data_IF_791182662193
#
_entry.id   IF_791182662193
#
_cell.length_a   1.000
_cell.length_b   1.000
_cell.length_c   1.000
_cell.angle_alpha   90.00
_cell.angle_beta   90.00
_cell.angle_gamma   90.00
#
_symmetry.space_group_name_H-M   'P 1'
#
loop_
_entity.id
_entity.type
_entity.pdbx_description
1 polymer ?
#
# COMPACT_ATOMS: atom_id res chain seq x y z
N UNK A 1 -14.90 5.94 11.62
CA UNK A 1 -13.54 5.87 10.99
C UNK A 1 -13.30 6.12 10.17
N UNK A 2 -12.06 6.75 10.15
CA UNK A 2 -11.60 7.49 8.44
C UNK A 2 -11.01 6.10 7.87
N UNK A 3 -11.36 6.33 6.74
CA UNK A 3 -10.82 5.30 5.20
C UNK A 3 -10.42 6.08 3.92
N UNK A 4 -9.42 5.94 3.13
CA UNK A 4 -9.22 6.35 2.00
C UNK A 4 -8.62 4.94 1.38
N UNK A 5 -9.04 5.24 -0.24
CA UNK A 5 -8.12 4.52 -1.11
C UNK A 5 -7.57 5.57 -2.33
N UNK A 6 -6.94 4.45 -2.77
CA UNK A 6 -6.41 5.30 -4.20
C UNK A 6 -5.80 4.08 -5.16
N UNK A 7 -5.80 4.37 -6.67
CA UNK A 7 -5.25 3.53 -7.22
C UNK A 7 -4.82 3.94 -8.58
N UNK A 8 -3.23 3.28 -8.74
CA UNK A 8 -2.60 4.13 -9.91
C UNK A 8 -2.03 2.86 -10.99
N UNK A 9 -2.36 2.95 -11.69
CA UNK A 9 -1.70 2.18 -13.45
C UNK A 9 -0.99 1.90 -13.23
N UNK A 10 0.16 1.06 -13.72
CA UNK A 10 1.78 0.94 -13.82
C UNK A 10 1.17 0.23 -15.23
N UNK A 11 2.85 0.27 -16.05
CA UNK A 11 3.19 -0.87 -17.50
C UNK A 11 3.56 -1.55 -17.10
N UNK A 12 3.25 -2.09 -15.78
CA UNK A 12 4.14 -3.46 -15.92
C UNK A 12 3.17 -4.81 -15.18
N UNK A 13 3.96 -5.89 -15.01
CA UNK A 13 3.07 -7.04 -14.16
C UNK A 13 2.55 -6.54 -12.97
N UNK A 14 1.37 -7.46 -13.21
CA UNK A 14 1.31 -7.35 -11.51
C UNK A 14 2.12 -8.24 -10.35
N UNK A 15 2.72 -9.51 -10.68
CA UNK A 15 4.53 -9.59 -9.85
C UNK A 15 5.10 -8.64 -9.71
N UNK A 16 5.65 -7.97 -10.97
CA UNK A 16 6.74 -6.78 -10.68
C UNK A 16 5.80 -5.44 -9.58
N UNK A 17 4.69 -5.52 -9.81
CA UNK A 17 4.15 -4.37 -8.70
C UNK A 17 3.89 -5.11 -7.37
N UNK A 18 3.48 -6.25 -7.07
CA UNK A 18 3.74 -6.60 -6.08
C UNK A 18 4.77 -6.93 -4.94
N UNK A 19 6.01 -6.97 -6.03
CA UNK A 19 7.41 -7.06 -5.55
C UNK A 19 7.66 -5.86 -4.78
N UNK A 20 7.40 -4.60 -5.42
CA UNK A 20 7.38 -3.57 -5.28
C UNK A 20 6.48 -2.85 -4.29
N UNK A 21 5.42 -3.42 -3.80
CA UNK A 21 4.55 -2.83 -2.49
C UNK A 21 5.60 -3.89 -1.57
N UNK A 22 6.10 -4.97 -1.65
CA UNK A 22 6.61 -5.53 -0.65
C UNK A 22 7.84 -5.09 0.17
N UNK A 23 8.63 -4.49 -1.10
CA UNK A 23 9.62 -3.74 -0.92
C UNK A 23 9.56 -2.23 0.03
N UNK A 24 8.70 -1.50 -0.83
CA UNK A 24 8.05 -0.18 -0.65
C UNK A 24 7.76 -0.32 0.81
N UNK A 25 6.82 -1.02 1.51
CA UNK A 25 5.73 -0.68 2.32
C UNK A 25 6.76 -0.55 3.61
N UNK A 26 7.75 -1.97 4.30
CA UNK A 26 8.32 -1.16 5.43
C UNK A 26 9.38 0.23 5.08
N UNK A 27 9.93 0.49 4.02
CA UNK A 27 10.64 1.74 4.15
C UNK A 27 9.38 3.20 4.66
N UNK A 28 8.88 3.00 4.58
CA UNK A 28 7.65 3.51 4.94
C UNK A 28 7.34 3.81 6.69
N UNK A 29 7.80 2.81 6.95
CA UNK A 29 7.36 2.21 8.66
C UNK A 29 6.08 1.19 8.68
N UNK A 30 6.00 0.70 7.34
CA UNK A 30 4.75 -0.43 7.62
C UNK A 30 4.89 -1.84 7.25
N UNK A 31 5.41 -2.12 8.55
CA UNK A 31 5.53 -3.90 8.42
C UNK A 31 4.66 -4.75 8.26
N UNK A 32 4.88 -5.80 6.97
CA UNK A 32 4.06 -6.28 6.22
C UNK A 32 3.40 -7.80 7.15
N UNK A 33 2.54 -7.95 7.88
CA UNK A 33 2.29 -9.18 8.40
C UNK A 33 1.78 -10.23 7.50
N UNK A 34 1.53 -9.98 6.46
CA UNK A 34 0.32 -10.89 5.86
C UNK A 34 0.81 -10.34 4.19
N UNK A 35 1.02 -11.59 3.36
CA UNK A 35 1.19 -11.39 1.78
C UNK A 35 0.16 -12.70 1.41
N UNK A 36 -0.51 -12.43 0.03
CA UNK A 36 -1.20 -13.65 -0.25
C UNK A 36 -0.80 -13.21 -2.09
N UNK A 37 0.24 -14.69 -2.54
CA UNK A 37 0.45 -14.07 -3.72
C UNK A 37 -0.03 -14.36 -4.93
N UNK A 38 -1.55 -15.20 -4.66
CA UNK A 38 -2.36 -15.89 -5.61
C UNK A 38 -3.39 -14.63 -6.06
N UNK A 39 -3.43 -13.73 -5.16
CA UNK A 39 -3.71 -12.56 -5.15
C UNK A 39 -3.51 -11.17 -5.05
N UNK A 40 -2.16 -11.38 -5.17
CA UNK A 40 -1.62 -10.40 -5.16
C UNK A 40 -1.95 -9.36 -4.15
N UNK A 41 -1.74 -10.08 -2.85
CA UNK A 41 -2.68 -8.91 -1.93
C UNK A 41 -1.09 -8.60 -0.80
N UNK A 42 -0.98 -7.74 -0.40
CA UNK A 42 0.07 -7.58 0.75
C UNK A 42 -1.12 -6.17 1.94
N UNK A 43 -1.12 -6.79 3.01
CA UNK A 43 -1.49 -6.15 4.19
C UNK A 43 -0.05 -5.78 5.44
N UNK A 44 -0.08 -4.47 5.91
CA UNK A 44 0.74 -3.85 6.61
C UNK A 44 0.00 -3.43 7.47
N UNK A 45 1.04 -3.23 8.72
CA UNK A 45 0.51 -2.02 10.01
C UNK A 45 1.53 -1.42 10.15
N UNK A 46 0.86 0.06 10.78
CA UNK A 46 1.96 1.32 11.12
C UNK A 46 1.11 1.56 12.34
N UNK A 47 2.28 1.25 13.51
CA UNK A 47 1.47 1.82 14.73
C UNK A 47 2.17 3.65 14.83
N UNK A 48 1.24 4.46 14.96
CA UNK A 48 1.63 5.96 15.15
C UNK A 48 0.90 6.56 16.11
N UNK A 49 1.86 7.29 17.51
CA UNK A 49 0.92 7.65 18.61
C UNK A 49 0.43 6.69 19.37
N UNK A 50 0.50 5.29 19.20
CA UNK A 50 -0.08 4.49 20.14
C UNK A 50 -1.86 3.98 19.11
N UNK A 51 -1.48 4.39 17.97
CA UNK A 51 -2.72 4.19 17.15
C UNK A 51 -2.51 3.58 16.21
N UNK A 52 -3.27 2.18 15.62
CA UNK A 52 -2.68 1.95 14.46
C UNK A 52 -3.00 2.19 13.16
N UNK A 53 -2.67 1.58 12.15
CA UNK A 53 -2.99 2.10 10.61
C UNK A 53 -2.90 1.25 9.99
N UNK A 54 -3.81 0.50 9.42
CA UNK A 54 -3.82 -0.82 8.23
C UNK A 54 -3.95 -0.07 6.68
N UNK A 55 -2.83 -1.16 6.68
CA UNK A 55 -2.66 -0.72 5.15
C UNK A 55 -2.56 -1.83 4.55
N UNK A 56 -3.70 -2.08 3.10
CA UNK A 56 -3.40 -3.11 2.03
C UNK A 56 -3.05 -2.41 0.85
N UNK A 57 -3.00 -3.56 -0.07
CA UNK A 57 -2.80 -3.24 -1.74
C UNK A 57 -2.93 -4.46 -2.06
N UNK A 58 -3.69 -4.01 -3.50
CA UNK A 58 -4.45 -5.18 -3.84
C UNK A 58 -3.94 -4.63 -5.39
N UNK A 59 -3.18 -5.57 -6.07
CA UNK A 59 -2.89 -5.46 -7.72
C UNK A 59 -3.84 -6.01 -8.67
N UNK A 60 -4.45 -5.56 -9.44
CA UNK A 60 -5.39 -6.11 -10.65
C UNK A 60 -5.00 -5.90 -11.73
N UNK A 61 -4.82 -6.83 -12.73
CA UNK A 61 -4.36 -6.47 -14.35
C UNK A 61 -3.27 -6.84 -14.46
N UNK A 62 -2.49 -6.73 -15.64
CA UNK A 62 -1.60 -7.13 -15.89
C UNK A 62 -0.68 -6.66 -17.46
N UNK A 63 0.20 -5.69 -17.02
CA UNK A 63 0.31 -4.73 -18.22
C UNK A 63 -0.49 -4.00 -18.99
N UNK A 64 -0.86 -3.15 -18.29
CA UNK A 64 -1.27 -2.38 -16.59
C UNK A 64 -2.14 -3.35 -15.76
N UNK A 65 -0.49 -3.24 -14.76
CA UNK A 65 -1.25 -3.44 -13.25
C UNK A 65 -2.00 -2.24 -12.67
N UNK A 66 -2.71 -2.57 -12.05
CA UNK A 66 -3.61 -1.20 -11.27
C UNK A 66 -2.94 -2.10 -9.43
N UNK A 67 -2.26 -1.00 -9.42
CA UNK A 67 -2.21 -0.83 -7.82
C UNK A 67 -3.03 0.04 -6.61
N UNK A 68 -4.16 -0.88 -6.08
CA UNK A 68 -5.13 -0.21 -5.13
C UNK A 68 -4.62 -0.35 -3.86
N UNK A 69 -4.27 1.13 -3.15
CA UNK A 69 -4.19 1.07 -1.66
C UNK A 69 -5.57 1.85 -0.23
N UNK A 70 -5.24 0.99 -0.11
CA UNK A 70 -6.32 1.29 0.81
C UNK A 70 -5.94 1.42 2.87
N UNK A 71 -6.04 2.50 2.86
CA UNK A 71 -6.14 3.04 4.26
C UNK A 71 -7.12 3.32 5.19
N UNK A 72 -6.95 2.74 6.30
CA UNK A 72 -7.97 3.31 7.94
C UNK A 72 -7.12 2.84 8.91
N UNK A 73 -7.78 3.85 9.70
CA UNK A 73 -7.06 3.86 11.30
C UNK A 73 -8.01 4.85 11.81
N UNK A 74 -8.41 4.60 13.07
CA UNK A 74 -9.02 5.10 14.40
C UNK A 74 -8.16 6.33 14.69
N UNK A 75 -8.62 7.49 14.99
CA UNK A 75 -7.83 8.61 15.62
C UNK A 75 -6.95 9.18 14.50
N UNK A 76 -7.49 9.37 13.22
CA UNK A 76 -6.75 9.65 12.12
C UNK A 76 -7.82 11.00 11.12
N UNK A 77 -7.53 11.52 11.00
CA UNK A 77 -8.28 12.35 9.60
C UNK A 77 -8.04 11.61 8.41
N UNK A 78 -8.63 12.29 7.12
CA UNK A 78 -8.85 11.63 6.22
C UNK A 78 -7.63 11.95 5.41
N UNK A 79 -7.50 13.23 5.62
CA UNK A 79 -6.07 14.05 5.11
C UNK A 79 -4.54 13.74 5.32
N UNK A 80 -4.73 12.80 6.97
CA UNK A 80 -3.64 12.24 7.74
C UNK A 80 -3.22 10.92 6.98
N UNK A 81 -4.73 10.33 6.89
CA UNK A 81 -4.24 9.35 6.06
C UNK A 81 -3.92 9.22 3.99
N UNK A 82 -4.47 10.16 3.80
CA UNK A 82 -3.92 10.25 2.09
C UNK A 82 -2.59 10.78 2.41
N UNK A 83 -2.18 11.39 2.98
CA UNK A 83 -0.41 11.53 3.55
C UNK A 83 0.41 10.88 3.00
N UNK A 84 -0.17 9.37 4.25
CA UNK A 84 -0.01 8.54 4.35
C UNK A 84 0.51 7.60 2.80
N UNK A 85 -0.57 7.63 2.20
CA UNK A 85 -0.98 6.71 1.39
C UNK A 85 0.05 7.18 -0.41
N UNK A 86 0.23 8.72 0.03
CA UNK A 86 0.99 9.42 -1.00
C UNK A 86 2.65 8.43 -0.96
N UNK A 87 2.87 8.77 0.65
CA UNK A 87 4.23 8.56 1.21
C UNK A 87 4.82 7.00 0.48
N UNK A 88 3.01 5.99 0.61
CA UNK A 88 3.35 4.57 0.14
C UNK A 88 3.48 4.66 -1.44
N UNK A 89 2.71 5.54 -1.98
CA UNK A 89 2.86 5.09 -3.71
C UNK A 89 4.21 5.84 -4.32
N UNK A 90 5.03 6.71 -3.25
CA UNK A 90 6.38 7.18 -3.69
C UNK A 90 7.64 5.76 -3.47
N UNK A 91 7.26 5.38 -2.20
CA UNK A 91 8.22 4.23 -1.92
C UNK A 91 8.10 2.87 -2.47
N UNK A 92 6.80 2.68 -3.43
CA UNK A 92 6.82 1.75 -4.24
C UNK A 92 6.90 2.29 -5.13
N UNK A 93 7.11 2.90 -5.78
CA UNK A 93 7.70 4.06 -7.21
C UNK A 93 8.81 3.64 -7.32
N UNK A 94 9.71 4.20 -6.43
CA UNK A 94 11.02 4.41 -5.82
C UNK A 94 12.05 2.57 -6.06
N UNK A 95 10.70 1.64 -5.80
CA UNK A 95 11.40 -0.13 -5.38
C UNK A 95 10.90 -0.45 -7.12
N UNK A 96 10.11 0.35 -8.12
CA UNK A 96 10.05 -0.29 -9.22
C UNK A 96 11.20 -0.72 -10.20
N UNK A 97 11.02 -1.30 -11.12
CA UNK A 97 12.39 -1.41 -12.25
C UNK A 97 12.20 -0.61 -13.12
#
# INVERSE_FOLDING_TARGET
>A
MAQVQFARKYPLSSERCFEACKAGFPKVGFPIWKTREIAFLVMANRVEMGMTISATALIMGDQPAEVTLSLNGEGFSKEELEGWIEKLFRAVEASLP
#
